data_IF_193665329150
#
_entry.id   IF_193665329150
#
_cell.length_a   1.000
_cell.length_b   1.000
_cell.length_c   1.000
_cell.angle_alpha   90.00
_cell.angle_beta   90.00
_cell.angle_gamma   90.00
#
_symmetry.space_group_name_H-M   'P 1'
#
loop_
_entity.id
_entity.type
_entity.pdbx_description
1 polymer ?
#
# COMPACT_ATOMS: atom_id res chain seq x y z
N UNK A 1 -22.28 28.66 29.30
CA UNK A 1 -23.14 27.50 28.56
C UNK A 1 -22.19 28.01 27.28
N UNK A 2 -21.24 27.80 26.58
CA UNK A 2 -20.55 27.93 24.88
C UNK A 2 -21.47 27.12 24.11
N UNK A 3 -22.22 27.44 23.00
CA UNK A 3 -22.95 26.31 22.41
C UNK A 3 -21.41 25.29 21.62
N UNK A 4 -22.51 24.25 21.81
CA UNK A 4 -21.88 22.92 21.55
C UNK A 4 -21.25 23.45 19.35
N UNK A 5 -19.99 23.66 19.80
CA UNK A 5 -19.69 23.79 17.93
C UNK A 5 -19.27 22.64 17.64
N UNK A 6 -20.76 22.80 16.60
CA UNK A 6 -21.04 21.77 15.60
C UNK A 6 -19.60 21.45 14.69
N UNK A 7 -18.56 20.84 14.83
CA UNK A 7 -17.68 20.50 14.82
C UNK A 7 -17.42 19.12 13.32
N UNK A 8 -17.84 20.01 12.14
CA UNK A 8 -18.04 19.25 11.15
C UNK A 8 -16.74 18.47 11.09
N UNK A 9 -16.97 16.86 10.54
CA UNK A 9 -16.24 15.77 9.77
C UNK A 9 -15.71 16.67 8.79
N UNK A 10 -16.78 16.62 7.70
CA UNK A 10 -16.09 17.22 6.40
C UNK A 10 -16.08 19.00 6.34
N UNK A 11 -14.80 19.31 6.92
CA UNK A 11 -14.23 20.31 6.65
C UNK A 11 -13.73 20.52 5.57
N UNK A 12 -13.40 21.75 5.07
CA UNK A 12 -12.84 21.96 3.57
C UNK A 12 -11.20 21.52 3.88
N UNK A 13 -10.63 21.60 4.84
CA UNK A 13 -8.64 21.32 4.74
C UNK A 13 -8.87 19.69 5.14
N UNK A 14 -9.66 18.62 5.60
CA UNK A 14 -10.11 17.64 6.38
C UNK A 14 -10.27 16.86 4.30
N UNK A 15 -11.20 17.26 3.67
CA UNK A 15 -11.53 17.52 1.90
C UNK A 15 -10.14 17.34 1.43
N UNK A 16 -9.34 18.53 1.55
CA UNK A 16 -8.16 18.60 0.92
C UNK A 16 -7.28 17.64 0.79
N UNK A 17 -6.71 17.33 2.34
CA UNK A 17 -5.96 15.94 2.93
C UNK A 17 -6.31 14.90 2.07
N UNK A 18 -7.66 14.66 2.32
CA UNK A 18 -7.80 13.14 1.31
C UNK A 18 -7.88 13.32 0.00
N UNK A 19 -8.29 14.58 -0.52
CA UNK A 19 -7.88 14.72 -1.93
C UNK A 19 -6.32 14.44 -2.37
N UNK A 20 -5.67 14.86 -1.49
CA UNK A 20 -3.96 14.95 -1.76
C UNK A 20 -3.43 13.58 -1.73
N UNK A 21 -4.17 12.55 -0.80
CA UNK A 21 -4.07 11.26 -0.02
C UNK A 21 -4.62 10.18 -1.57
N UNK A 22 -5.96 10.89 -1.90
CA UNK A 22 -6.03 10.06 -3.68
C UNK A 22 -5.35 10.18 -4.79
N UNK A 23 -5.08 11.69 -5.09
CA UNK A 23 -4.05 12.16 -6.17
C UNK A 23 -2.51 11.34 -5.83
N UNK A 24 -2.20 11.23 -4.75
CA UNK A 24 -0.99 10.22 -4.16
C UNK A 24 -0.77 8.86 -4.48
N UNK A 25 -1.79 8.52 -4.11
CA UNK A 25 -1.86 6.85 -4.34
C UNK A 25 -2.69 6.77 -5.97
N UNK A 26 -3.54 7.26 -6.48
CA UNK A 26 -3.83 7.68 -8.03
C UNK A 26 -2.70 7.64 -9.15
N UNK A 27 -1.91 8.81 -8.74
CA UNK A 27 -0.53 8.70 -9.74
C UNK A 27 0.79 7.47 -9.49
N UNK A 28 0.49 6.95 -8.51
CA UNK A 28 1.52 5.96 -8.05
C UNK A 28 0.39 4.20 -9.05
N UNK A 29 -0.14 4.44 -8.43
CA UNK A 29 -1.29 3.11 -8.43
C UNK A 29 -1.42 2.41 -10.25
N UNK A 30 -1.45 4.11 -10.71
CA UNK A 30 -1.90 3.93 -12.18
C UNK A 30 -0.71 3.63 -13.05
N UNK A 31 0.68 3.38 -13.08
CA UNK A 31 1.37 3.24 -13.38
C UNK A 31 1.97 1.75 -12.71
N UNK A 32 2.14 1.40 -11.74
CA UNK A 32 2.77 0.41 -11.03
C UNK A 32 2.51 -1.06 -11.59
N UNK A 33 1.64 -1.10 -11.78
CA UNK A 33 1.16 -2.45 -12.83
C UNK A 33 1.72 -2.92 -14.08
N UNK A 34 1.59 -1.36 -14.73
CA UNK A 34 2.73 -1.56 -15.96
C UNK A 34 4.33 -1.17 -16.12
N UNK A 35 4.57 -0.86 -15.14
CA UNK A 35 6.23 -0.64 -14.83
C UNK A 35 7.11 -1.99 -15.26
N UNK A 36 6.71 -3.25 -14.89
CA UNK A 36 7.10 -4.21 -15.32
C UNK A 36 7.23 -4.45 -16.67
N UNK A 37 5.81 -4.49 -17.39
CA UNK A 37 5.60 -4.25 -19.27
C UNK A 37 6.68 -3.18 -19.38
N UNK A 38 6.71 -1.91 -19.21
CA UNK A 38 7.29 -1.08 -19.52
C UNK A 38 8.86 -1.61 -19.81
N UNK A 39 9.62 -1.74 -18.59
CA UNK A 39 10.88 -2.36 -18.17
C UNK A 39 11.66 -3.87 -19.80
N UNK A 40 10.44 -4.40 -20.14
CA UNK A 40 10.51 -5.70 -20.63
C UNK A 40 10.38 -4.93 -22.38
N UNK A 41 9.30 -4.00 -22.52
CA UNK A 41 9.14 -3.63 -23.62
C UNK A 41 10.01 -2.67 -24.62
N UNK A 42 10.32 -1.74 -23.57
CA UNK A 42 11.63 -0.46 -23.99
C UNK A 42 12.91 -0.73 -23.57
N UNK A 43 13.49 -1.70 -22.86
CA UNK A 43 14.56 -1.82 -22.22
C UNK A 43 15.13 -3.24 -22.76
N UNK A 44 14.36 -3.77 -22.89
CA UNK A 44 14.09 -5.66 -22.92
C UNK A 44 14.97 -6.33 -21.71
N UNK A 45 14.40 -5.51 -20.44
CA UNK A 45 15.09 -5.74 -19.19
C UNK A 45 14.48 -7.67 -18.86
N UNK A 46 15.29 -8.64 -18.37
CA UNK A 46 15.76 -9.70 -17.82
C UNK A 46 14.36 -9.22 -16.42
N UNK A 47 13.42 -10.71 -16.10
CA UNK A 47 12.67 -10.13 -14.96
C UNK A 47 13.03 -10.49 -13.70
N UNK A 48 14.34 -10.74 -13.76
CA UNK A 48 14.75 -10.12 -12.25
C UNK A 48 15.55 -9.13 -11.97
N UNK A 49 15.86 -8.81 -13.23
CA UNK A 49 16.35 -7.25 -13.47
C UNK A 49 15.21 -5.84 -12.93
N UNK A 50 14.06 -6.60 -13.93
CA UNK A 50 12.84 -5.70 -13.30
C UNK A 50 12.74 -6.02 -11.73
N UNK A 51 12.47 -6.97 -11.29
CA UNK A 51 12.31 -7.47 -9.70
C UNK A 51 13.10 -6.30 -8.76
N UNK A 52 14.41 -6.17 -9.67
CA UNK A 52 15.50 -5.06 -8.72
C UNK A 52 15.58 -3.69 -8.93
N UNK A 53 15.09 -3.51 -10.26
CA UNK A 53 14.30 -2.13 -10.15
C UNK A 53 13.51 -1.30 -9.81
N UNK A 54 11.95 -2.44 -9.34
CA UNK A 54 10.81 -2.25 -8.80
C UNK A 54 10.85 -2.20 -6.99
N UNK A 55 11.45 -3.30 -6.80
CA UNK A 55 12.32 -3.16 -5.06
C UNK A 55 12.93 -2.33 -4.58
N UNK A 56 13.67 -1.62 -5.58
CA UNK A 56 14.53 0.02 -5.28
C UNK A 56 13.59 0.62 -4.20
N UNK A 57 12.49 1.02 -5.44
CA UNK A 57 11.35 2.01 -4.89
C UNK A 57 10.98 1.99 -3.33
N UNK A 58 10.69 0.94 -2.72
CA UNK A 58 10.03 0.49 -1.70
C UNK A 58 11.69 0.29 -0.28
N UNK A 59 12.56 0.13 -0.86
CA UNK A 59 13.33 0.05 0.31
C UNK A 59 13.48 1.77 0.12
N UNK A 60 13.88 2.45 -0.58
CA UNK A 60 13.83 3.91 -0.60
C UNK A 60 12.78 4.44 0.66
N UNK A 61 11.73 4.35 0.36
CA UNK A 61 10.61 4.67 0.68
C UNK A 61 10.24 3.98 2.54
N UNK A 62 10.81 2.59 2.88
CA UNK A 62 10.90 2.29 3.85
C UNK A 62 12.12 2.95 4.99
N UNK A 63 13.06 3.67 4.35
CA UNK A 63 14.13 4.14 4.76
C UNK A 63 13.80 5.63 5.44
N UNK A 64 12.79 5.96 4.32
CA UNK A 64 12.41 7.51 4.39
C UNK A 64 10.96 7.55 5.69
N UNK A 65 10.46 6.49 5.73
CA UNK A 65 9.10 6.43 6.80
C UNK A 65 9.59 7.07 8.34
N UNK A 66 10.83 6.86 8.71
CA UNK A 66 11.05 7.10 10.10
C UNK A 66 11.61 8.20 10.20
N UNK A 67 12.09 8.84 9.25
CA UNK A 67 13.00 10.18 9.25
C UNK A 67 11.70 11.07 8.59
N UNK A 68 10.74 10.76 7.76
CA UNK A 68 9.88 11.72 7.89
C UNK A 68 8.75 12.14 8.95
N UNK A 69 8.97 10.97 9.96
CA UNK A 69 8.24 10.98 11.03
C UNK A 69 8.75 12.10 12.11
N UNK A 70 10.01 12.05 12.40
CA UNK A 70 10.67 13.08 12.90
C UNK A 70 10.74 14.53 12.32
N UNK A 71 10.34 14.54 10.64
CA UNK A 71 10.63 15.84 10.39
C UNK A 71 9.42 16.24 10.48
N UNK A 72 7.98 15.41 10.42
CA UNK A 72 6.82 15.76 10.70
C UNK A 72 6.41 16.78 11.89
N UNK A 73 7.50 15.86 13.40
CA UNK A 73 6.83 16.46 14.71
C UNK A 73 8.16 17.33 15.10
N UNK A 74 9.66 17.81 14.27
CA UNK A 74 9.98 18.82 14.36
C UNK A 74 10.01 20.10 13.47
N UNK A 75 9.40 19.76 12.59
CA UNK A 75 9.35 21.31 11.50
C UNK A 75 7.94 21.23 11.22
N UNK A 76 7.58 22.42 10.79
CA UNK A 76 5.74 22.85 10.20
C UNK A 76 5.71 21.61 8.84
N UNK A 77 4.47 20.56 9.68
CA UNK A 77 4.06 19.66 8.61
C UNK A 77 3.87 19.94 7.14
N UNK A 78 2.94 21.32 7.18
CA UNK A 78 2.38 21.74 5.30
C UNK A 78 3.79 22.04 4.70
N UNK A 79 4.80 22.44 5.54
CA UNK A 79 6.30 22.85 4.66
C UNK A 79 6.70 21.67 3.97
N UNK A 80 7.01 20.50 4.99
CA UNK A 80 7.64 18.92 5.30
C UNK A 80 7.17 18.72 4.04
N UNK A 81 5.26 18.77 4.09
CA UNK A 81 4.39 17.75 2.91
C UNK A 81 4.67 18.47 1.47
N UNK A 82 4.58 19.95 1.11
CA UNK A 82 4.91 20.61 -0.03
C UNK A 82 6.46 20.30 -0.39
N UNK A 83 7.50 20.20 0.22
CA UNK A 83 8.61 19.85 -0.38
C UNK A 83 8.84 18.45 -0.71
N UNK A 84 8.18 17.68 0.08
CA UNK A 84 8.61 16.03 -0.33
C UNK A 84 7.63 15.96 -2.01
N UNK A 85 6.20 16.21 -1.42
CA UNK A 85 5.25 16.68 -3.07
C UNK A 85 6.12 16.82 -3.99
N UNK A 86 6.77 17.96 -3.87
CA UNK A 86 7.28 18.73 -4.76
C UNK A 86 8.78 17.67 -5.29
N UNK A 87 9.45 17.02 -4.61
CA UNK A 87 10.74 16.26 -5.63
C UNK A 87 9.63 14.67 -5.66
N UNK A 88 8.69 14.50 -5.21
CA UNK A 88 7.68 13.19 -5.73
C UNK A 88 7.65 13.75 -7.26
N UNK A 89 6.25 15.06 -7.45
CA UNK A 89 6.16 15.52 -8.32
C UNK A 89 7.38 15.32 -9.47
N UNK A 90 8.61 16.03 -9.31
CA UNK A 90 9.51 16.00 -10.56
C UNK A 90 10.40 14.68 -10.63
N UNK A 91 9.77 13.20 -9.83
CA UNK A 91 10.55 12.47 -10.18
C UNK A 91 9.80 11.46 -11.23
N UNK A 92 8.10 11.98 -11.84
CA UNK A 92 7.66 11.72 -12.74
C UNK A 92 8.05 12.41 -13.83
N UNK A 93 8.51 13.57 -13.63
CA UNK A 93 9.07 14.18 -14.89
C UNK A 93 10.69 13.39 -14.94
N UNK A 94 11.15 12.44 -14.31
CA UNK A 94 12.55 11.77 -14.28
C UNK A 94 12.23 10.72 -15.24
N UNK A 95 11.00 10.10 -15.07
CA UNK A 95 10.33 8.85 -16.04
C UNK A 95 10.74 9.37 -17.43
N UNK A 96 9.78 10.36 -17.74
CA UNK A 96 9.69 10.71 -19.08
C UNK A 96 11.24 11.32 -19.99
N UNK A 97 12.03 11.57 -18.90
CA UNK A 97 13.40 11.39 -19.30
C UNK A 97 14.29 10.11 -19.41
N UNK A 98 14.03 9.47 -19.12
CA UNK A 98 14.49 8.03 -18.86
C UNK A 98 14.89 7.64 -20.20
N UNK A 99 16.10 7.93 -20.45
CA UNK A 99 16.43 7.24 -21.60
C UNK A 99 17.76 5.81 -21.90
N UNK A 100 17.94 5.24 -20.32
CA UNK A 100 18.28 4.35 -20.34
C UNK A 100 17.70 3.44 -19.26
N UNK A 101 17.65 1.99 -18.97
CA UNK A 101 17.58 1.04 -17.80
C UNK A 101 18.14 1.74 -16.13
N UNK A 102 19.53 1.93 -16.33
CA UNK A 102 20.06 2.51 -15.13
C UNK A 102 19.37 3.60 -14.90
N UNK A 103 19.39 4.81 -15.81
CA UNK A 103 19.08 5.57 -15.46
C UNK A 103 17.39 5.98 -14.79
N UNK A 104 16.10 5.14 -15.20
CA UNK A 104 14.91 4.95 -15.18
C UNK A 104 15.25 3.97 -13.30
N UNK A 105 16.33 3.22 -13.30
CA UNK A 105 16.14 2.25 -12.10
C UNK A 105 16.42 3.34 -10.87
N UNK A 106 17.62 4.34 -11.48
CA UNK A 106 18.08 5.28 -10.18
C UNK A 106 16.89 6.35 -9.84
N UNK A 107 16.22 6.68 -10.84
CA UNK A 107 14.67 7.49 -10.36
C UNK A 107 13.33 6.65 -9.79
N UNK A 108 13.78 5.53 -10.54
CA UNK A 108 12.40 5.07 -9.48
C UNK A 108 12.94 4.89 -8.09
N UNK A 109 14.26 4.15 -7.81
CA UNK A 109 14.60 3.75 -6.46
C UNK A 109 14.42 5.19 -5.91
N UNK A 110 15.38 6.09 -6.35
CA UNK A 110 14.68 7.67 -5.15
C UNK A 110 13.33 8.10 -4.99
N UNK A 111 12.76 8.00 -6.04
CA UNK A 111 11.56 8.32 -6.16
C UNK A 111 10.71 7.45 -5.01
N UNK A 112 11.12 6.40 -4.21
CA UNK A 112 10.38 5.55 -3.10
C UNK A 112 10.75 6.68 -1.60
N UNK A 113 11.70 7.52 -1.67
CA UNK A 113 11.93 8.41 -0.72
C UNK A 113 10.75 9.74 -0.51
N UNK A 114 10.77 10.33 -1.37
CA UNK A 114 9.17 11.16 -0.92
C UNK A 114 8.41 10.82 -0.84
N UNK A 115 7.56 9.33 -1.46
CA UNK A 115 6.78 8.91 -1.74
C UNK A 115 6.60 8.29 -0.12
N UNK A 116 7.21 7.71 0.55
CA UNK A 116 7.06 7.47 1.54
C UNK A 116 7.03 8.47 2.89
N UNK A 117 7.86 9.75 2.55
CA UNK A 117 7.81 10.68 3.33
C UNK A 117 5.99 11.80 3.39
N UNK A 118 5.53 11.97 2.39
CA UNK A 118 4.58 11.98 1.97
C UNK A 118 3.14 11.49 2.57
N UNK A 119 2.97 9.90 2.29
CA UNK A 119 2.44 9.31 3.35
C UNK A 119 2.06 9.71 4.45
N UNK A 120 3.53 9.77 5.54
CA UNK A 120 3.35 9.92 6.70
C UNK A 120 2.77 11.05 7.00
N UNK A 121 3.41 11.99 6.48
CA UNK A 121 3.20 13.24 6.76
C UNK A 121 1.82 14.23 6.06
N UNK A 122 1.22 13.20 5.02
CA UNK A 122 0.09 13.63 4.77
C UNK A 122 -0.71 13.24 5.30
N UNK A 123 -0.95 11.56 5.95
CA UNK A 123 -1.63 11.13 7.13
C UNK A 123 -1.49 11.63 8.47
N UNK A 124 -0.59 12.37 8.84
CA UNK A 124 -0.35 13.21 10.32
C UNK A 124 -0.92 14.56 9.96
N UNK A 125 -1.03 14.80 8.76
CA UNK A 125 -1.84 16.38 8.94
C UNK A 125 -3.54 15.92 8.63
N UNK A 126 -3.45 15.08 8.32
CA UNK A 126 -5.53 14.61 8.44
C UNK A 126 -6.14 14.54 9.69
N UNK A 127 -5.01 13.76 10.96
CA UNK A 127 -5.12 14.05 12.01
C UNK A 127 -5.38 15.30 13.01
N UNK A 128 -4.43 16.16 12.41
CA UNK A 128 -4.15 17.72 12.79
C UNK A 128 -6.11 18.81 12.41
N UNK A 129 -6.06 18.13 10.99
CA UNK A 129 -7.29 19.03 10.58
C UNK A 129 -8.56 18.32 11.12
N UNK A 130 -8.51 17.41 12.02
CA UNK A 130 -9.56 16.93 12.24
C UNK A 130 -10.24 17.01 13.81
N UNK A 131 -11.41 17.27 13.86
CA UNK A 131 -11.99 17.77 15.25
C UNK A 131 -11.70 16.50 16.04
N UNK A 132 -11.09 16.84 17.80
CA UNK A 132 -10.61 15.92 18.60
C UNK A 132 -11.60 14.53 18.65
N UNK A 133 -12.97 14.69 18.52
CA UNK A 133 -13.96 14.01 19.02
C UNK A 133 -14.25 13.07 17.55
N UNK A 134 -13.83 13.70 16.33
CA UNK A 134 -14.34 12.94 15.50
C UNK A 134 -13.36 11.65 14.49
N UNK A 135 -12.24 12.08 15.17
CA UNK A 135 -10.62 11.63 14.77
C UNK A 135 -10.52 10.23 14.49
N UNK A 136 -11.06 9.22 15.06
CA UNK A 136 -11.22 7.66 14.72
C UNK A 136 -12.33 7.28 13.18
N UNK A 137 -13.25 8.10 13.59
CA UNK A 137 -14.27 8.10 12.38
C UNK A 137 -13.75 8.62 10.93
N UNK A 138 -12.95 10.04 11.24
CA UNK A 138 -11.83 10.39 10.10
C UNK A 138 -11.10 9.67 9.06
N UNK A 139 -10.49 9.13 9.98
CA UNK A 139 -9.09 8.68 9.99
C UNK A 139 -10.09 7.39 9.19
N UNK A 140 -11.05 6.53 9.12
CA UNK A 140 -11.33 6.04 8.57
C UNK A 140 -11.64 6.31 7.51
N UNK A 141 -12.49 7.54 6.91
CA UNK A 141 -12.78 7.70 5.80
C UNK A 141 -11.49 8.21 5.27
N UNK A 142 -10.37 8.59 5.88
CA UNK A 142 -8.86 8.73 4.95
C UNK A 142 -9.00 7.59 4.67
N UNK A 143 -8.66 6.59 4.73
CA UNK A 143 -7.68 5.20 4.00
C UNK A 143 -9.24 4.85 3.21
N UNK A 144 -10.24 5.48 3.26
CA UNK A 144 -11.18 5.42 2.01
C UNK A 144 -10.37 5.92 0.51
N UNK A 145 -9.80 7.12 0.65
CA UNK A 145 -9.48 7.58 -0.33
C UNK A 145 -8.32 6.62 -1.39
N UNK A 146 -6.97 5.90 -0.32
CA UNK A 146 -6.32 5.20 -0.67
C UNK A 146 -7.07 3.69 -1.27
N UNK A 147 -8.10 3.00 -0.58
CA UNK A 147 -8.88 1.93 -1.26
C UNK A 147 -9.39 2.60 -2.41
N UNK A 148 -9.70 3.18 -2.69
CA UNK A 148 -10.56 4.10 -3.96
C UNK A 148 -9.40 4.48 -4.89
N UNK A 149 -8.74 5.02 -5.08
CA UNK A 149 -7.08 5.39 -5.21
C UNK A 149 -6.58 3.86 -5.97
N UNK A 150 -6.45 2.92 -5.28
CA UNK A 150 -6.13 1.79 -5.92
C UNK A 150 -6.87 0.71 -6.50
N UNK A 151 -8.12 0.91 -6.38
CA UNK A 151 -9.28 0.45 -7.09
C UNK A 151 -9.24 0.95 -8.73
N UNK A 152 -9.49 2.06 -8.72
CA UNK A 152 -9.51 3.24 -9.74
C UNK A 152 -8.21 3.37 -11.18
N UNK A 153 -6.84 3.51 -10.00
CA UNK A 153 -6.23 3.80 -11.06
C UNK A 153 -5.32 2.97 -11.97
N UNK A 154 -5.06 1.42 -11.31
CA UNK A 154 -4.62 0.23 -12.62
C UNK A 154 -5.69 -0.08 -13.70
N UNK A 155 -6.90 -0.38 -13.63
CA UNK A 155 -7.95 -0.43 -14.08
C UNK A 155 -7.62 0.91 -15.60
N UNK A 156 -7.70 2.30 -15.11
CA UNK A 156 -7.82 3.32 -15.95
C UNK A 156 -6.30 3.55 -16.53
N UNK A 157 -5.09 2.76 -15.78
CA UNK A 157 -3.50 2.56 -16.47
C UNK A 157 -3.64 1.64 -17.41
N UNK A 158 -3.86 0.48 -17.46
CA UNK A 158 -4.17 -0.65 -18.47
C UNK A 158 -5.52 -0.27 -19.48
N UNK A 159 -6.36 0.55 -19.43
CA UNK A 159 -7.53 0.96 -20.12
C UNK A 159 -6.81 1.83 -21.36
N UNK A 160 -5.95 3.03 -20.75
CA UNK A 160 -5.16 3.65 -21.43
C UNK A 160 -4.29 3.35 -22.25
N UNK A 161 -3.29 1.84 -21.58
CA UNK A 161 -2.29 1.31 -21.89
C UNK A 161 -2.84 0.06 -23.26
N UNK A 162 -3.83 -0.03 -23.66
CA UNK A 162 -4.20 -1.00 -23.70
C UNK A 162 -5.00 -0.24 -25.66
N UNK A 163 -5.19 0.71 -25.49
CA UNK A 163 -6.04 1.54 -26.24
C UNK A 163 -4.48 2.51 -27.20
N UNK A 164 -3.80 2.80 -26.34
CA UNK A 164 -3.10 3.94 -26.59
C UNK A 164 -1.09 3.26 -26.93
N UNK A 165 -1.19 2.12 -26.28
CA UNK A 165 -0.07 1.68 -26.10
C UNK A 165 1.39 2.38 -25.98
N UNK A 166 0.94 3.68 -25.28
CA UNK A 166 1.44 4.76 -25.18
C UNK A 166 2.31 4.90 -23.64
N UNK A 167 3.11 4.50 -23.50
CA UNK A 167 3.89 4.73 -21.56
C UNK A 167 3.94 6.35 -21.38
N UNK A 168 4.22 7.02 -22.19
CA UNK A 168 5.22 8.34 -22.33
C UNK A 168 3.45 8.98 -21.96
N UNK A 169 2.12 9.06 -22.76
CA UNK A 169 1.10 9.14 -22.05
C UNK A 169 0.87 9.17 -20.45
N UNK A 170 1.19 7.88 -20.18
CA UNK A 170 0.99 7.45 -18.67
C UNK A 170 1.66 8.19 -17.85
N UNK A 171 3.07 8.15 -17.94
CA UNK A 171 3.85 9.57 -17.58
C UNK A 171 3.19 10.61 -17.30
N UNK A 172 2.90 11.46 -18.52
CA UNK A 172 2.26 12.65 -18.22
C UNK A 172 0.93 12.32 -17.79
N UNK A 173 0.00 11.43 -17.35
CA UNK A 173 -0.87 11.51 -16.76
C UNK A 173 -0.66 11.24 -15.31
N UNK A 174 0.03 10.71 -14.73
CA UNK A 174 0.78 10.65 -13.51
C UNK A 174 1.36 12.04 -12.55
N UNK A 175 2.05 12.57 -13.85
CA UNK A 175 2.66 13.84 -13.48
C UNK A 175 1.52 14.91 -13.35
N UNK A 176 0.96 15.10 -14.29
CA UNK A 176 -0.85 15.72 -14.18
C UNK A 176 -1.50 15.50 -12.75
N UNK A 177 -1.55 14.84 -12.59
CA UNK A 177 -2.24 14.37 -10.81
C UNK A 177 -1.17 14.51 -10.02
N UNK A 178 -0.09 14.29 -10.00
CA UNK A 178 0.42 14.62 -8.62
C UNK A 178 0.99 16.01 -8.51
N UNK A 179 1.01 16.73 -9.70
CA UNK A 179 0.65 18.25 -9.90
C UNK A 179 -0.62 18.97 -9.58
N UNK A 180 -1.68 18.32 -9.72
CA UNK A 180 -2.91 18.75 -9.08
C UNK A 180 -3.15 18.40 -7.48
N UNK A 181 -2.18 17.37 -7.12
CA UNK A 181 -2.55 16.65 -5.84
C UNK A 181 -1.30 17.87 -5.12
N UNK A 182 -0.62 18.15 -5.67
CA UNK A 182 0.45 19.26 -4.97
C UNK A 182 0.11 21.16 -5.10
N UNK A 183 -0.76 20.93 -5.95
CA UNK A 183 -1.71 22.53 -6.13
C UNK A 183 -2.80 22.00 -4.91
N UNK A 184 -3.19 21.19 -4.60
CA UNK A 184 -4.16 21.60 -4.01
C UNK A 184 -3.62 21.17 -2.34
N UNK A 185 -2.41 20.60 -1.86
CA UNK A 185 -1.61 20.38 -1.08
C UNK A 185 -1.46 21.77 -0.21
N UNK A 186 -1.04 23.21 -1.43
CA UNK A 186 -0.74 24.09 -0.77
C UNK A 186 -1.81 24.94 -0.62
N UNK A 187 -3.04 24.97 -0.66
CA UNK A 187 -4.01 25.47 -0.50
C UNK A 187 -4.30 24.90 0.92
N UNK A 188 -4.05 23.68 1.78
CA UNK A 188 -4.10 23.36 2.98
C UNK A 188 -3.74 24.15 3.81
N UNK A 189 -4.73 24.75 4.92
CA UNK A 189 -4.62 25.43 6.36
C UNK A 189 -4.57 24.73 7.21
N UNK A 190 -3.48 23.92 7.78
CA UNK A 190 -4.01 22.96 9.08
C UNK A 190 -3.61 23.96 10.18
N UNK A 191 -4.25 23.51 11.27
CA UNK A 191 -3.86 24.64 12.72
C UNK A 191 -2.33 24.30 12.84
N UNK A 192 -2.64 26.20 13.52
CA UNK A 192 -0.89 25.75 13.76
C UNK A 192 -0.74 25.03 15.23
N UNK A 193 -0.34 23.95 14.75
CA UNK A 193 0.27 23.22 15.47
C UNK A 193 1.68 23.69 15.80
N UNK A 194 1.87 23.87 16.92
CA UNK A 194 3.70 24.21 17.20
C UNK A 194 4.39 23.04 17.12
N UNK A 195 5.45 22.78 16.53
CA UNK A 195 6.29 21.83 16.77
C UNK A 195 6.53 21.77 18.17
N UNK A 196 6.26 20.50 18.51
CA UNK A 196 7.06 19.96 20.26
C UNK A 196 8.27 19.36 19.91
N UNK A 197 9.90 20.46 19.79
CA UNK A 197 10.82 19.58 20.04
C UNK A 197 10.97 18.07 20.36
N UNK A 198 11.19 16.76 19.21
CA UNK A 198 11.38 16.12 20.08
C UNK A 198 12.71 15.55 20.53
N UNK A 199 13.29 15.38 21.49
CA UNK A 199 14.34 15.06 22.36
C UNK A 199 14.83 13.61 22.52
N UNK A 200 13.75 12.60 21.45
CA UNK A 200 13.72 11.85 20.76
C UNK A 200 14.86 11.56 19.81
N UNK A 201 15.69 10.64 20.22
CA UNK A 201 16.74 10.12 19.38
C UNK A 201 16.03 8.97 18.36
N UNK A 202 15.94 9.19 17.31
CA UNK A 202 16.23 8.20 16.53
C UNK A 202 17.21 6.75 17.26
N UNK A 203 16.46 6.15 17.47
CA UNK A 203 16.46 4.33 18.03
C UNK A 203 15.77 3.44 17.24
N UNK A 204 16.74 2.20 17.00
CA UNK A 204 15.92 0.99 16.44
C UNK A 204 14.85 0.83 17.11
N UNK A 205 14.97 0.43 18.82
CA UNK A 205 14.10 -0.22 19.63
C UNK A 205 12.92 1.06 19.62
N UNK A 206 13.12 2.02 19.06
CA UNK A 206 11.60 2.80 19.15
C UNK A 206 10.74 2.91 18.30
N UNK A 207 11.81 2.38 16.84
CA UNK A 207 10.86 1.82 15.52
C UNK A 207 10.70 0.44 15.61
N UNK A 208 10.27 -0.56 16.35
CA UNK A 208 9.68 -1.76 16.60
C UNK A 208 8.92 -2.26 17.29
N UNK A 209 7.92 -2.80 17.55
CA UNK A 209 7.42 -3.51 18.45
C UNK A 209 7.91 -5.34 18.75
N UNK A 210 8.74 -5.02 19.67
CA UNK A 210 8.91 -7.01 19.46
C UNK A 210 7.92 -7.67 19.78
N UNK A 211 6.95 -6.67 20.96
CA UNK A 211 6.19 -7.89 21.35
C UNK A 211 4.73 -8.18 20.33
N UNK A 212 5.16 -7.60 18.82
CA UNK A 212 4.47 -8.01 17.82
C UNK A 212 4.83 -8.61 17.12
N UNK A 213 5.66 -9.59 17.04
CA UNK A 213 7.19 -10.14 16.26
C UNK A 213 6.03 -10.97 15.21
N UNK A 214 5.14 -11.73 16.08
CA UNK A 214 4.14 -12.68 15.36
C UNK A 214 3.18 -12.16 14.03
N UNK A 215 2.59 -11.22 14.80
CA UNK A 215 1.79 -10.16 13.53
C UNK A 215 2.74 -9.49 12.49
N UNK A 216 3.88 -9.08 13.15
CA UNK A 216 4.85 -8.18 11.32
C UNK A 216 4.97 -9.62 10.72
N UNK A 217 5.69 -11.02 11.05
CA UNK A 217 5.89 -11.72 10.05
C UNK A 217 4.81 -12.62 8.98
N UNK A 218 3.84 -12.34 9.62
CA UNK A 218 2.25 -12.34 8.96
C UNK A 218 2.00 -11.00 7.99
N UNK A 219 2.08 -10.55 8.40
CA UNK A 219 2.10 -9.16 7.35
C UNK A 219 3.23 -8.79 6.35
N UNK A 220 4.21 -9.59 6.53
CA UNK A 220 5.83 -9.36 5.88
C UNK A 220 4.98 -10.62 4.36
N UNK A 221 4.67 -11.36 5.39
CA UNK A 221 4.43 -12.67 4.44
C UNK A 221 3.06 -12.53 3.16
N UNK A 222 2.03 -11.75 3.64
CA UNK A 222 0.96 -10.96 3.03
C UNK A 222 1.39 -9.61 2.27
N UNK A 223 2.83 -9.08 2.63
CA UNK A 223 3.38 -7.87 1.79
C UNK A 223 4.05 -8.83 0.76
N UNK A 224 4.96 -9.92 0.47
CA UNK A 224 5.33 -10.67 -0.06
C UNK A 224 4.35 -11.07 -1.36
N UNK A 225 3.55 -11.95 -0.69
CA UNK A 225 2.34 -11.99 -1.86
C UNK A 225 1.51 -11.02 -2.42
N UNK A 226 1.86 -10.08 -1.90
CA UNK A 226 1.01 -8.55 -2.58
C UNK A 226 1.57 -8.00 -3.68
N UNK A 227 3.28 -7.79 -3.14
CA UNK A 227 4.26 -7.37 -4.06
C UNK A 227 4.38 -8.34 -5.53
N UNK A 228 4.60 -9.83 -5.51
CA UNK A 228 4.25 -10.39 -6.82
C UNK A 228 2.81 -9.84 -7.85
N UNK A 229 1.73 -10.21 -6.54
CA UNK A 229 0.42 -9.44 -7.58
C UNK A 229 0.57 -8.75 -8.21
N UNK A 230 0.38 -7.62 -7.37
CA UNK A 230 0.67 -6.27 -7.86
C UNK A 230 0.76 -5.49 -9.06
N UNK A 231 2.35 -6.42 -8.82
CA UNK A 231 3.29 -6.19 -10.26
C UNK A 231 3.45 -6.90 -11.25
N UNK A 232 3.34 -7.76 -11.00
CA UNK A 232 3.51 -8.91 -12.28
C UNK A 232 2.17 -9.52 -13.12
N UNK A 233 0.96 -9.31 -12.25
CA UNK A 233 -0.05 -10.05 -12.92
C UNK A 233 -0.86 -9.44 -14.07
N UNK A 234 0.18 -7.88 -14.60
CA UNK A 234 -0.13 -7.46 -15.98
C UNK A 234 0.88 -8.56 -16.87
N UNK A 235 2.11 -8.67 -17.08
CA UNK A 235 2.71 -9.37 -17.48
C UNK A 235 2.69 -10.63 -17.65
N UNK A 236 2.30 -11.47 -16.53
CA UNK A 236 1.79 -12.69 -16.61
C UNK A 236 0.37 -12.60 -17.29
N UNK A 237 -0.61 -11.99 -17.42
CA UNK A 237 -1.45 -11.97 -18.29
C UNK A 237 -1.14 -11.43 -19.78
N UNK A 238 -0.58 -11.04 -20.27
CA UNK A 238 0.53 -10.77 -21.54
C UNK A 238 0.90 -12.49 -21.44
N UNK A 239 1.63 -12.97 -21.20
CA UNK A 239 2.63 -14.00 -21.89
C UNK A 239 1.38 -15.35 -21.49
N UNK A 240 0.73 -15.07 -20.75
CA UNK A 240 -0.56 -16.42 -20.64
C UNK A 240 -1.52 -16.60 -21.23
N UNK A 241 -2.09 -15.04 -21.26
CA UNK A 241 -3.46 -15.25 -22.17
C UNK A 241 -3.29 -14.17 -23.36
N UNK A 242 -2.23 -13.62 -23.81
CA UNK A 242 -1.83 -12.76 -24.94
C UNK A 242 -2.10 -11.30 -24.96
N UNK A 243 -2.83 -10.87 -23.86
CA UNK A 243 -3.21 -9.62 -24.27
C UNK A 243 -3.19 -9.11 -22.39
N UNK A 244 -3.39 -7.76 -21.81
CA UNK A 244 -3.59 -7.27 -20.34
C UNK A 244 -4.61 -6.92 -20.17
N UNK A 245 -5.94 -7.18 -21.05
CA UNK A 245 -7.46 -6.70 -21.08
C UNK A 245 -7.51 -7.23 -19.66
N UNK A 246 -7.86 -8.28 -19.23
CA UNK A 246 -8.22 -8.65 -17.96
C UNK A 246 -7.71 -8.21 -17.11
N UNK A 247 -6.74 -7.78 -16.83
CA UNK A 247 -5.82 -7.15 -16.00
C UNK A 247 -6.67 -5.64 -14.54
N UNK A 248 -7.12 -5.02 -15.93
CA UNK A 248 -8.00 -3.95 -15.02
C UNK A 248 -9.27 -4.05 -14.68
N UNK A 249 -10.14 -5.05 -14.73
CA UNK A 249 -10.87 -6.43 -14.97
C UNK A 249 -11.03 -6.72 -13.25
N UNK A 250 -9.46 -7.61 -12.94
CA UNK A 250 -9.28 -7.81 -12.08
C UNK A 250 -8.78 -7.10 -10.74
N UNK A 251 -8.34 -5.77 -10.99
CA UNK A 251 -7.82 -5.00 -9.95
C UNK A 251 -9.24 -4.55 -9.46
N UNK A 252 -10.47 -4.13 -10.14
CA UNK A 252 -11.54 -3.63 -10.25
C UNK A 252 -12.32 -4.69 -9.36
N UNK A 253 -12.96 -5.98 -9.67
CA UNK A 253 -13.24 -6.18 -8.75
C UNK A 253 -12.55 -7.12 -7.36
N UNK A 254 -11.06 -7.20 -7.76
CA UNK A 254 -10.50 -7.54 -6.30
C UNK A 254 -11.04 -5.97 -5.03
N UNK A 255 -10.79 -4.71 -5.61
CA UNK A 255 -10.86 -3.97 -4.91
C UNK A 255 -12.64 -3.93 -4.31
N UNK A 256 -13.45 -3.98 -5.02
CA UNK A 256 -15.31 -4.41 -4.57
C UNK A 256 -15.48 -5.79 -3.79
N UNK A 257 -14.22 -6.49 -3.52
CA UNK A 257 -14.35 -7.29 -2.63
C UNK A 257 -13.76 -6.83 -1.40
N UNK A 258 -12.03 -5.93 -1.53
CA UNK A 258 -11.91 -5.42 -0.56
C UNK A 258 -12.64 -4.09 0.02
N UNK A 259 -13.83 -3.68 -0.24
CA UNK A 259 -14.83 -2.19 -0.33
C UNK A 259 -15.93 -3.48 0.47
N UNK A 260 -15.99 -4.40 0.16
CA UNK A 260 -17.43 -5.08 0.65
C UNK A 260 -16.68 -5.89 1.57
N UNK A 261 -15.93 -6.23 1.94
CA UNK A 261 -15.24 -6.75 3.20
C UNK A 261 -15.12 -5.89 4.59
N UNK A 262 -15.14 -4.53 4.16
CA UNK A 262 -14.90 -3.36 5.27
C UNK A 262 -16.37 -3.31 5.62
N UNK A 263 -17.76 -3.89 5.09
CA UNK A 263 -18.57 -3.31 5.38
C UNK A 263 -19.44 -4.26 6.43
N UNK A 264 -18.62 -6.04 5.90
CA UNK A 264 -19.26 -6.86 6.35
C UNK A 264 -18.22 -7.00 7.85
N UNK A 265 -16.80 -6.43 7.69
CA UNK A 265 -16.14 -6.74 8.92
C UNK A 265 -16.27 -5.86 10.22
N UNK A 266 -16.87 -4.61 9.94
CA UNK A 266 -17.19 -3.62 10.98
C UNK A 266 -17.41 -3.78 11.97
N UNK A 267 -18.88 -4.80 11.49
CA UNK A 267 -19.59 -5.42 12.97
C UNK A 267 -18.59 -6.08 13.90
N UNK A 268 -18.07 -7.38 13.30
CA UNK A 268 -16.66 -8.14 13.95
C UNK A 268 -15.69 -7.52 14.68
N UNK A 269 -14.78 -6.53 14.01
CA UNK A 269 -14.05 -5.46 14.64
C UNK A 269 -15.04 -4.54 15.93
N UNK A 270 -15.79 -4.05 15.90
CA UNK A 270 -16.50 -3.15 16.79
C UNK A 270 -16.92 -4.29 18.08
N UNK A 271 -17.00 -5.45 18.03
CA UNK A 271 -17.39 -6.42 18.83
C UNK A 271 -15.91 -7.11 19.39
N UNK A 272 -14.60 -6.75 18.88
CA UNK A 272 -13.75 -7.08 19.17
C UNK A 272 -13.04 -8.21 18.81
N UNK A 273 -13.81 -9.19 17.64
CA UNK A 273 -13.74 -10.76 17.28
C UNK A 273 -12.63 -10.44 16.52
N UNK A 274 -11.24 -9.55 17.04
CA UNK A 274 -10.26 -8.80 15.82
C UNK A 274 -9.53 -10.68 14.96
N UNK A 275 -9.05 -11.55 16.11
CA UNK A 275 -8.52 -12.58 15.40
C UNK A 275 -9.00 -13.35 14.79
N UNK A 276 -10.99 -13.93 14.82
CA UNK A 276 -11.87 -14.33 13.43
C UNK A 276 -11.93 -13.90 12.83
N UNK A 277 -11.74 -12.32 12.67
CA UNK A 277 -12.17 -11.66 11.76
C UNK A 277 -10.48 -12.07 10.45
N UNK A 278 -9.64 -11.55 11.29
CA UNK A 278 -8.34 -12.33 10.47
C UNK A 278 -8.42 -13.57 9.59
N UNK A 279 -8.85 -14.27 10.71
CA UNK A 279 -8.95 -15.65 9.92
C UNK A 279 -9.62 -16.05 8.84
N UNK A 280 -11.08 -15.29 9.10
CA UNK A 280 -11.97 -15.74 8.00
C UNK A 280 -11.07 -14.81 6.87
N UNK A 281 -10.13 -13.74 6.64
CA UNK A 281 -9.30 -12.97 5.70
C UNK A 281 -8.45 -13.80 5.30
N UNK A 282 -7.71 -14.20 6.06
CA UNK A 282 -6.58 -15.10 5.38
C UNK A 282 -7.17 -16.53 5.07
N UNK A 283 -8.43 -17.09 5.59
CA UNK A 283 -8.70 -18.43 4.77
C UNK A 283 -9.19 -17.61 3.46
N UNK A 284 -10.08 -17.04 3.25
CA UNK A 284 -10.59 -16.34 1.79
C UNK A 284 -9.54 -16.02 0.68
N UNK A 285 -8.66 -15.08 1.47
CA UNK A 285 -7.42 -14.93 0.84
C UNK A 285 -6.61 -15.94 0.10
N UNK A 286 -6.33 -17.17 1.17
CA UNK A 286 -5.75 -17.88 0.60
C UNK A 286 -6.31 -18.83 -0.54
N UNK A 287 -7.59 -19.18 -0.05
CA UNK A 287 -8.39 -19.46 -1.27
C UNK A 287 -8.49 -18.88 -2.72
N UNK A 288 -8.54 -17.60 -2.50
CA UNK A 288 -8.29 -16.83 -3.47
C UNK A 288 -6.54 -17.10 -4.27
N UNK A 289 -5.82 -17.53 -3.56
CA UNK A 289 -4.83 -17.54 -4.49
C UNK A 289 -4.53 -18.50 -4.80
N UNK A 290 -5.33 -19.90 -3.83
CA UNK A 290 -5.01 -21.30 -4.48
C UNK A 290 -5.79 -21.64 -5.85
N UNK A 291 -7.01 -21.02 -5.82
CA UNK A 291 -7.69 -20.77 -7.09
C UNK A 291 -7.29 -20.04 -8.17
N UNK A 292 -6.37 -18.63 -8.20
CA UNK A 292 -5.76 -18.69 -9.12
C UNK A 292 -4.82 -19.49 -9.84
N UNK A 293 -3.80 -20.26 -8.98
CA UNK A 293 -2.88 -20.93 -9.79
C UNK A 293 -3.77 -22.22 -10.53
N UNK A 294 -4.92 -22.79 -9.60
CA UNK A 294 -5.01 -24.06 -9.78
C UNK A 294 -6.04 -24.22 -11.31
N UNK A 295 -6.72 -23.10 -11.02
CA UNK A 295 -8.47 -23.26 -11.89
C UNK A 295 -7.73 -21.90 -13.13
N UNK A 296 -7.14 -22.22 -13.82
CA UNK A 296 -6.47 -21.44 -15.21
C UNK A 296 -7.71 -20.43 -16.19
N UNK A 297 -8.84 -20.26 -15.80
CA UNK A 297 -10.15 -19.93 -16.67
C UNK A 297 -10.44 -18.31 -16.34
N UNK A 298 -11.02 -17.98 -17.36
CA UNK A 298 -11.30 -16.65 -17.06
C UNK A 298 -12.04 -16.32 -15.57
N UNK A 299 -13.34 -17.50 -15.28
CA UNK A 299 -13.93 -17.50 -14.50
C UNK A 299 -13.17 -17.61 -13.20
N UNK A 300 -12.17 -18.30 -12.83
CA UNK A 300 -10.68 -18.99 -11.95
C UNK A 300 -10.35 -17.82 -11.42
N UNK A 301 -10.09 -16.79 -12.62
CA UNK A 301 -9.50 -15.27 -12.41
C UNK A 301 -10.29 -14.23 -11.92
N UNK A 302 -11.54 -14.50 -11.99
CA UNK A 302 -11.70 -13.23 -11.27
C UNK A 302 -12.72 -13.47 -10.38
N UNK A 303 -12.64 -14.72 -10.29
CA UNK A 303 -13.52 -15.29 -8.68
C UNK A 303 -12.57 -15.59 -7.67
N UNK A 304 -10.72 -15.79 -8.16
CA UNK A 304 -10.24 -15.70 -7.24
C UNK A 304 -9.57 -14.06 -7.01
N UNK A 305 -9.81 -13.01 -8.03
CA UNK A 305 -9.88 -11.47 -7.42
C UNK A 305 -10.82 -11.06 -6.36
N UNK A 306 -11.85 -11.68 -6.69
CA UNK A 306 -13.07 -11.60 -5.93
C UNK A 306 -12.75 -11.78 -4.22
N UNK A 307 -12.16 -12.92 -4.05
CA UNK A 307 -11.97 -13.68 -2.73
C UNK A 307 -9.91 -13.33 -2.26
N UNK A 308 -9.82 -12.85 -3.21
CA UNK A 308 -8.26 -12.36 -2.56
C UNK A 308 -8.86 -10.54 -2.25
N UNK A 309 -9.77 -9.59 -2.86
CA UNK A 309 -10.02 -8.79 -2.23
C UNK A 309 -11.02 -8.55 -1.17
N UNK A 310 -11.42 -9.83 -0.97
CA UNK A 310 -13.03 -9.93 0.13
C UNK A 310 -11.77 -10.14 1.55
N UNK A 311 -10.90 -11.22 1.25
CA UNK A 311 -9.83 -11.52 2.22
C UNK A 311 -8.61 -10.34 2.63
N UNK A 312 -7.94 -9.66 1.42
CA UNK A 312 -7.30 -8.45 1.94
C UNK A 312 -7.77 -7.37 2.67
N UNK A 313 -9.37 -7.27 2.62
CA UNK A 313 -10.23 -6.25 3.23
C UNK A 313 -10.39 -6.41 4.61
N UNK A 314 -10.68 -7.54 5.10
CA UNK A 314 -10.45 -8.61 6.26
C UNK A 314 -8.73 -8.35 7.14
N UNK A 315 -8.41 -9.04 6.13
CA UNK A 315 -6.71 -9.20 7.20
C UNK A 315 -6.14 -7.79 7.54
N UNK A 316 -6.29 -6.63 6.89
CA UNK A 316 -5.69 -5.56 7.01
C UNK A 316 -6.13 -4.53 8.48
N UNK A 317 -7.46 -4.42 8.56
CA UNK A 317 -7.86 -3.87 9.85
C UNK A 317 -7.67 -4.54 11.08
N UNK A 318 -7.88 -5.71 10.96
CA UNK A 318 -7.50 -7.01 11.82
C UNK A 318 -6.30 -7.02 12.49
N UNK A 319 -5.33 -6.73 11.45
CA UNK A 319 -3.89 -6.91 11.97
C UNK A 319 -3.33 -5.46 12.52
N UNK A 320 -3.84 -4.62 11.87
CA UNK A 320 -3.60 -2.75 12.19
C UNK A 320 -4.25 -2.52 13.87
N UNK A 321 -5.49 -3.23 14.12
CA UNK A 321 -5.77 -3.32 15.92
C UNK A 321 -5.26 -4.38 16.65
N UNK A 322 -5.07 -5.94 16.06
CA UNK A 322 -4.23 -6.51 17.10
C UNK A 322 -2.70 -5.87 17.07
N UNK A 323 -1.78 -4.88 16.79
CA UNK A 323 -0.74 -4.88 16.66
C UNK A 323 -0.47 -3.34 17.75
N UNK A 324 -1.83 -2.29 17.38
CA UNK A 324 -1.78 -1.46 18.10
C UNK A 324 -2.48 -1.58 19.11
N UNK A 325 -3.04 -2.37 19.72
CA UNK A 325 -3.56 -3.46 20.65
C UNK A 325 -2.56 -3.76 22.13
N UNK A 326 -1.49 -4.17 21.04
CA UNK A 326 0.13 -4.87 21.97
C UNK A 326 0.45 -3.89 22.30
N UNK A 327 0.92 -2.55 21.66
CA UNK A 327 1.60 -1.35 21.86
C UNK A 327 0.99 -0.53 22.97
N UNK A 328 -0.02 -0.94 23.53
CA UNK A 328 -0.77 0.17 24.31
C UNK A 328 -0.99 1.57 23.82
N UNK A 329 -1.09 2.54 24.55
CA UNK A 329 -1.50 3.78 24.62
C UNK A 329 -0.05 4.86 24.38
N UNK A 330 0.98 4.20 24.94
CA UNK A 330 2.14 4.86 24.80
C UNK A 330 3.00 4.39 23.74
N UNK A 331 2.77 3.30 22.82
CA UNK A 331 3.29 2.63 21.85
C UNK A 331 2.89 2.37 20.64
N UNK A 332 1.47 3.34 20.58
CA UNK A 332 0.78 2.74 18.99
C UNK A 332 1.47 3.23 17.85
N UNK A 333 1.93 4.64 17.74
CA UNK A 333 3.05 4.90 16.71
C UNK A 333 4.12 4.20 16.52
N UNK A 334 4.72 3.24 17.52
CA UNK A 334 5.90 2.04 17.26
C UNK A 334 5.25 0.86 16.52
N UNK A 335 3.85 0.43 17.10
CA UNK A 335 3.06 -0.59 16.57
C UNK A 335 3.04 -0.66 15.30
N UNK A 336 2.59 0.43 14.70
CA UNK A 336 1.86 1.01 13.44
C UNK A 336 3.01 1.34 12.60
N UNK A 337 4.32 1.86 12.80
CA UNK A 337 5.66 1.41 12.25
C UNK A 337 6.12 -0.23 12.23
N UNK A 338 5.74 -0.56 12.75
CA UNK A 338 5.93 -2.24 12.96
C UNK A 338 5.47 -2.74 11.63
N UNK A 339 4.14 -2.72 11.69
CA UNK A 339 3.36 -3.04 10.85
C UNK A 339 3.40 -2.61 9.05
N UNK A 340 3.55 -1.65 9.24
CA UNK A 340 3.70 -1.20 8.24
C UNK A 340 5.22 -1.56 7.60
N UNK A 341 6.46 -1.38 8.43
CA UNK A 341 7.67 -1.71 7.64
C UNK A 341 7.57 -2.91 7.19
N UNK A 342 7.02 -3.97 8.35
CA UNK A 342 7.09 -6.04 7.72
C UNK A 342 6.38 -5.36 6.67
N UNK A 343 5.02 -4.89 5.87
CA UNK A 343 4.40 -5.33 4.73
C UNK A 343 5.38 -4.74 3.41
N UNK A 344 6.02 -3.58 4.17
CA UNK A 344 6.46 -2.92 2.85
C UNK A 344 7.90 -3.83 2.57
N UNK A 345 8.57 -4.22 3.79
CA UNK A 345 9.45 -5.01 3.62
C UNK A 345 9.38 -6.52 2.54
N UNK A 346 8.14 -6.94 3.25
CA UNK A 346 7.36 -8.42 2.57
C UNK A 346 7.21 -7.90 0.91
N UNK A 347 7.02 -6.85 0.42
CA UNK A 347 6.33 -6.33 -0.54
C UNK A 347 7.47 -6.45 -1.04
N UNK A 348 8.58 -5.97 -0.70
CA UNK A 348 10.04 -5.44 -1.68
C UNK A 348 10.91 -6.63 -2.18
N UNK A 349 10.35 -7.95 -0.57
CA UNK A 349 11.07 -9.33 -0.89
C UNK A 349 10.46 -9.56 -2.00
N UNK A 350 8.67 -9.51 -2.27
CA UNK A 350 7.75 -10.10 -3.66
C UNK A 350 8.00 -9.79 -4.49
N UNK A 351 8.27 -8.47 -4.71
CA UNK A 351 8.95 -7.96 -6.09
C UNK A 351 10.01 -8.41 -6.93
N UNK A 352 11.17 -8.64 -5.70
CA UNK A 352 12.60 -9.11 -5.67
C UNK A 352 12.69 -10.41 -6.61
N UNK A 353 11.97 -11.07 -5.28
CA UNK A 353 11.87 -12.49 -5.48
C UNK A 353 10.47 -13.51 -6.60
N UNK A 354 9.64 -12.51 -6.73
CA UNK A 354 8.83 -13.43 -7.16
C UNK A 354 9.21 -12.97 -9.21
N UNK A 355 10.29 -11.56 -9.36
CA UNK A 355 10.85 -11.24 -10.76
C UNK A 355 12.70 -12.50 -10.91
N UNK A 356 12.83 -12.56 -9.72
CA UNK A 356 14.28 -13.94 -9.76
C UNK A 356 13.17 -15.51 -10.13
N UNK A 357 12.16 -15.45 -9.47
CA UNK A 357 11.48 -16.74 -9.79
C UNK A 357 10.84 -16.83 -11.16
N UNK A 358 10.62 -15.84 -11.48
CA UNK A 358 9.75 -15.52 -12.86
C UNK A 358 10.83 -15.76 -14.36
N UNK A 359 12.09 -15.14 -13.87
CA UNK A 359 13.20 -15.50 -15.02
C UNK A 359 13.55 -17.25 -14.84
N UNK A 360 13.62 -17.03 -13.90
CA UNK A 360 14.48 -19.06 -14.17
C UNK A 360 13.18 -20.31 -14.36
N UNK A 361 12.21 -20.00 -13.86
CA UNK A 361 11.00 -20.73 -13.69
C UNK A 361 9.80 -20.21 -14.19
N UNK A 362 9.48 -19.38 -14.84
CA UNK A 362 8.47 -18.66 -14.98
C UNK A 362 7.48 -18.34 -14.12
N UNK A 363 6.47 -17.34 -15.03
CA UNK A 363 5.15 -15.95 -13.51
C UNK A 363 4.78 -17.53 -13.34
N UNK A 364 4.39 -18.28 -13.62
CA UNK A 364 3.18 -18.93 -13.07
C UNK A 364 4.32 -19.85 -11.89
N UNK A 365 5.03 -19.85 -11.29
CA UNK A 365 5.81 -20.92 -10.62
C UNK A 365 6.05 -19.74 -9.40
N UNK A 366 6.49 -18.24 -9.35
CA UNK A 366 6.10 -17.39 -9.08
C UNK A 366 4.92 -17.21 -8.41
N UNK A 367 3.61 -17.25 -9.11
CA UNK A 367 2.09 -17.37 -8.24
C UNK A 367 1.71 -18.91 -7.55
N UNK A 368 2.59 -19.56 -7.40
CA UNK A 368 2.36 -20.73 -6.86
C UNK A 368 2.97 -20.73 -5.74
N UNK A 369 4.25 -20.27 -5.58
CA UNK A 369 4.74 -19.60 -4.45
C UNK A 369 4.18 -19.50 -3.66
N UNK A 370 2.96 -18.00 -4.28
CA UNK A 370 2.89 -16.83 -3.85
C UNK A 370 0.90 -17.87 -2.78
N UNK A 371 0.65 -18.75 -3.34
CA UNK A 371 -0.45 -19.23 -2.79
C UNK A 371 0.09 -20.11 -1.98
N UNK A 372 1.31 -20.35 -2.06
CA UNK A 372 1.90 -21.96 -1.11
C UNK A 372 2.19 -20.60 0.22
N UNK A 373 2.95 -19.91 0.27
CA UNK A 373 3.37 -18.85 1.10
C UNK A 373 1.96 -18.45 2.18
N UNK A 374 0.46 -18.09 1.28
CA UNK A 374 -0.26 -17.69 1.94
C UNK A 374 -1.11 -18.91 2.80
N UNK A 375 -1.08 -20.11 2.66
CA UNK A 375 -0.81 -21.45 3.40
C UNK A 375 -0.17 -21.19 4.24
N UNK A 376 1.15 -21.11 4.33
CA UNK A 376 2.14 -20.95 5.48
C UNK A 376 1.95 -19.87 6.04
N UNK A 377 1.27 -18.44 6.22
CA UNK A 377 1.17 -17.22 6.75
C UNK A 377 -0.40 -17.71 7.41
N UNK A 378 -1.32 -18.89 7.03
CA UNK A 378 -2.49 -19.37 7.84
C UNK A 378 -2.00 -20.07 8.65
N UNK A 379 -0.71 -21.35 8.60
CA UNK A 379 -0.57 -22.10 9.58
C UNK A 379 0.11 -21.08 10.60
N UNK A 380 1.38 -20.49 10.09
CA UNK A 380 1.42 -19.73 11.39
C UNK A 380 0.59 -18.61 12.03
N UNK A 381 -0.25 -18.56 11.43
CA UNK A 381 -1.60 -17.48 12.05
C UNK A 381 -2.26 -18.49 13.45
N UNK A 382 -2.68 -19.57 12.82
CA UNK A 382 -3.06 -20.27 13.64
C UNK A 382 -2.81 -21.20 14.65
N UNK A 383 -1.30 -21.45 14.46
CA UNK A 383 -0.31 -21.97 15.78
C UNK A 383 0.08 -21.03 16.59
N UNK A 384 0.54 -20.01 16.09
CA UNK A 384 0.81 -18.75 16.84
C UNK A 384 -0.01 -17.99 17.88
N UNK A 385 -1.37 -18.68 17.93
CA UNK A 385 -2.43 -18.26 18.22
C UNK A 385 -2.61 -19.06 19.68
N UNK A 386 -2.79 -20.49 18.74
CA UNK A 386 -2.75 -21.79 20.02
C UNK A 386 -1.88 -21.05 21.46
N UNK A 387 -0.66 -21.33 21.27
CA UNK A 387 0.46 -20.71 22.27
C UNK A 387 0.16 -19.70 22.74
N UNK A 388 -0.84 -18.72 22.64
CA UNK A 388 -0.99 -17.59 23.43
C UNK A 388 -2.21 -18.27 24.43
N UNK A 389 -3.02 -18.78 23.81
CA UNK A 389 -4.27 -19.29 24.77
C UNK A 389 -3.67 -20.47 25.85
N UNK A 390 -2.77 -21.23 26.08
CA UNK A 390 -2.04 -22.20 26.81
C UNK A 390 -1.57 -21.19 27.49
N UNK A 391 -0.72 -20.32 27.61
CA UNK A 391 -0.41 -19.02 28.14
C UNK A 391 -0.69 -18.19 29.33
N UNK A 392 -1.73 -18.20 28.99
CA UNK A 392 -2.83 -17.07 29.72
C UNK A 392 -4.07 -18.25 30.34
N UNK A 393 -4.39 -19.75 30.54
CA UNK A 393 -4.72 -20.79 30.83
C UNK A 393 -4.03 -21.00 32.09
#
# INVERSE_FOLDING_TARGET
>A
MSEPVNERLWNTNFNKVMFVNFTLFLSLYLITPLLPLYLSETFAAPKDTIGWVLSGYILTALIMRPVSGFLADNFPRKVVLLCCLTVYFFFFAGYLAAGSLLFFALVRTLHGGPYGACTVVNSTMAVDVLPPSRRNEGIGYYGLSNNLASALAPMVGLFIYQHTHDFRLLFLLTLLIAGIGLAVAATVHPPAVQPKPSSRHLSLRNLFLLAGWRLAINMMLFGLCWGVMSHYLAIYGKERLGNTSGTGPFFLILSAGLILSRLQGSKALRKGRLKRNALEGIVLSTLGYALFVAWPSTIGYYLSAALIGLGNGHIWPAFQNMIISLGGPARRGTANSTLLTSWDFGMGLGILGGGIIAEHVGFLCAFQTVAALHVLALLLFVLLQRKTRERNA
#
